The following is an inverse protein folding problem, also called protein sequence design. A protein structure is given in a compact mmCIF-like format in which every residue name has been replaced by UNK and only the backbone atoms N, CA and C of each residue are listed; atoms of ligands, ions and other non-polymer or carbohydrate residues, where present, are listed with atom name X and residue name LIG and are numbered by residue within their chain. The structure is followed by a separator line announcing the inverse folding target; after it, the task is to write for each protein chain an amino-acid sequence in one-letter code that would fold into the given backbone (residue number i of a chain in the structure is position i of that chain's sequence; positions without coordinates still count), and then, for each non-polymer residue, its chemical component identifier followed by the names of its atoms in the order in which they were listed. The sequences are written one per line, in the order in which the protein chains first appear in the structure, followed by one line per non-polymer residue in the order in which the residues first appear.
data_IF_677765578573
#
_entry.id   IF_677765578573
#
_cell.length_a   1.000
_cell.length_b   1.000
_cell.length_c   1.000
_cell.angle_alpha   90.00
_cell.angle_beta   90.00
_cell.angle_gamma   90.00
#
_symmetry.space_group_name_H-M   'P 1'
#
loop_
_entity.id
_entity.type
_entity.pdbx_description
1 polymer ?
#
# COMPACT_ATOMS: atom_id res chain seq x y z
N UNK A 1 -20.63 -50.61 59.52
CA UNK A 1 -20.45 -51.43 58.01
C UNK A 1 -19.86 -50.26 57.26
N UNK A 2 -18.52 -49.63 57.42
CA UNK A 2 -17.46 -49.96 56.80
C UNK A 2 -17.26 -50.62 55.21
N UNK A 3 -16.92 -49.52 54.58
CA UNK A 3 -16.51 -49.66 53.55
C UNK A 3 -15.24 -48.26 52.79
N UNK A 4 -14.04 -48.35 53.38
CA UNK A 4 -13.19 -48.17 52.96
C UNK A 4 -12.73 -48.26 51.54
N UNK A 5 -13.44 -46.47 51.00
CA UNK A 5 -12.60 -46.64 49.84
C UNK A 5 -11.24 -46.01 49.26
N UNK A 6 -10.44 -46.97 48.78
CA UNK A 6 -9.08 -46.50 48.29
C UNK A 6 -9.11 -45.45 47.39
N UNK A 7 -8.22 -44.84 47.67
CA UNK A 7 -7.66 -43.36 46.64
C UNK A 7 -6.54 -44.29 46.11
N UNK A 8 -7.20 -44.44 44.25
CA UNK A 8 -6.11 -44.91 43.12
C UNK A 8 -5.26 -43.59 43.09
N UNK A 9 -3.71 -43.44 43.36
CA UNK A 9 -2.87 -42.57 43.29
C UNK A 9 -2.61 -42.56 41.69
N UNK A 10 -3.49 -41.56 40.47
CA UNK A 10 -2.85 -41.39 39.13
C UNK A 10 -1.39 -41.14 39.00
N UNK A 11 -0.59 -41.78 38.47
CA UNK A 11 0.50 -40.92 37.98
C UNK A 11 0.59 -40.23 37.68
N UNK A 12 1.12 -39.04 37.98
CA UNK A 12 1.36 -37.86 37.48
C UNK A 12 2.86 -38.07 36.16
N UNK A 13 1.99 -38.48 35.07
CA UNK A 13 3.00 -38.23 33.38
C UNK A 13 3.68 -36.98 33.77
N UNK A 14 4.97 -36.94 33.55
CA UNK A 14 5.69 -35.85 33.57
C UNK A 14 5.71 -36.18 31.65
N UNK A 15 5.45 -34.75 31.51
CA UNK A 15 5.11 -34.27 30.08
C UNK A 15 6.86 -34.22 30.17
N UNK A 16 7.52 -34.69 29.16
CA UNK A 16 8.40 -34.24 28.81
C UNK A 16 8.40 -32.68 27.65
N UNK A 17 9.19 -32.10 28.10
CA UNK A 17 8.65 -30.60 26.98
C UNK A 17 9.65 -30.75 25.84
N UNK A 18 9.73 -32.06 25.34
CA UNK A 18 10.12 -32.57 24.02
C UNK A 18 9.42 -32.69 22.62
N UNK A 19 7.96 -32.65 23.15
CA UNK A 19 7.24 -33.00 21.92
C UNK A 19 6.60 -31.40 21.39
N UNK A 20 7.66 -30.38 22.37
CA UNK A 20 6.92 -29.19 21.30
C UNK A 20 7.84 -28.53 20.30
N UNK A 21 8.64 -28.78 19.78
CA UNK A 21 9.37 -28.63 18.86
C UNK A 21 10.09 -29.48 17.82
N UNK A 22 8.80 -30.11 17.07
CA UNK A 22 8.92 -30.70 15.87
C UNK A 22 8.21 -29.69 14.73
N UNK A 23 9.06 -28.48 14.18
CA UNK A 23 8.82 -27.31 13.20
C UNK A 23 8.77 -28.13 11.69
N UNK A 24 8.98 -29.74 11.72
CA UNK A 24 8.33 -30.21 10.40
C UNK A 24 7.56 -30.86 10.19
N UNK A 25 6.68 -30.93 11.31
CA UNK A 25 4.73 -30.98 11.25
C UNK A 25 4.61 -29.92 10.94
N UNK A 26 5.05 -29.42 10.05
CA UNK A 26 4.48 -27.93 9.43
C UNK A 26 3.31 -28.26 8.58
N UNK A 27 1.66 -28.37 8.78
CA UNK A 27 0.75 -29.22 8.91
C UNK A 27 0.81 -28.58 7.01
N UNK A 28 0.96 -29.95 5.94
CA UNK A 28 1.02 -29.38 4.68
C UNK A 28 -0.75 -28.97 4.57
N UNK A 29 -0.87 -27.59 4.04
CA UNK A 29 -1.92 -27.04 3.44
C UNK A 29 -2.47 -27.56 2.40
N UNK A 30 -3.64 -28.20 2.44
CA UNK A 30 -4.55 -28.88 1.91
C UNK A 30 -5.05 -28.03 0.75
N UNK A 31 -5.21 -28.72 -0.35
CA UNK A 31 -5.74 -27.95 -1.76
C UNK A 31 -7.36 -27.12 -1.77
N UNK A 32 -8.13 -27.57 -0.41
CA UNK A 32 -9.51 -27.19 -0.13
C UNK A 32 -9.02 -25.29 0.74
N UNK A 33 -7.85 -25.60 1.88
CA UNK A 33 -7.50 -24.77 2.29
C UNK A 33 -6.75 -23.42 1.46
N UNK A 34 -5.84 -24.42 0.46
CA UNK A 34 -5.15 -22.80 -0.31
C UNK A 34 -6.75 -22.18 -1.18
N UNK A 35 -7.85 -23.19 -1.86
CA UNK A 35 -8.45 -22.37 -2.80
C UNK A 35 -9.27 -21.44 -1.62
N UNK A 36 -9.44 -21.93 -0.09
CA UNK A 36 -10.31 -20.68 0.69
C UNK A 36 -9.55 -19.32 0.70
N UNK A 37 -7.88 -19.48 0.73
CA UNK A 37 -7.08 -18.46 0.53
C UNK A 37 -6.73 -17.81 0.22
N UNK A 38 -7.13 -17.99 -2.02
CA UNK A 38 -7.09 -17.14 -3.50
C UNK A 38 -7.35 -16.01 -3.06
N UNK A 39 -8.52 -15.62 -2.81
CA UNK A 39 -9.44 -14.46 -2.50
C UNK A 39 -8.25 -13.30 -1.81
N UNK A 40 -7.48 -13.78 -0.72
CA UNK A 40 -6.92 -12.66 0.49
C UNK A 40 -5.56 -12.71 -0.28
N UNK A 41 -5.16 -13.86 -0.54
CA UNK A 41 -3.95 -13.67 -1.43
C UNK A 41 -3.78 -12.43 -2.98
N UNK A 42 -4.60 -12.52 -3.55
CA UNK A 42 -5.15 -11.72 -4.61
C UNK A 42 -5.34 -10.13 -3.70
N UNK A 43 -5.73 -10.02 -3.18
CA UNK A 43 -6.02 -8.72 -2.32
C UNK A 43 -4.95 -8.69 -1.42
N UNK A 44 -3.97 -9.34 -1.41
CA UNK A 44 -2.41 -9.05 -0.93
C UNK A 44 -2.39 -9.15 0.74
N UNK A 45 -3.68 -9.62 1.40
CA UNK A 45 -4.35 -9.23 2.98
C UNK A 45 -3.27 -10.70 3.47
N UNK A 46 -3.17 -11.33 2.73
CA UNK A 46 -2.57 -12.77 3.59
C UNK A 46 -1.30 -12.18 4.56
N UNK A 47 -1.41 -13.12 5.50
CA UNK A 47 0.36 -12.91 6.58
C UNK A 47 1.43 -13.56 5.66
N UNK A 48 2.64 -13.01 6.27
CA UNK A 48 3.99 -13.47 4.96
C UNK A 48 4.05 -14.84 5.28
N UNK A 49 3.63 -15.28 6.58
CA UNK A 49 3.83 -16.77 6.31
C UNK A 49 2.42 -17.75 5.65
N UNK A 50 1.53 -17.34 5.82
CA UNK A 50 0.41 -17.75 5.10
C UNK A 50 0.51 -17.69 3.68
N UNK A 51 1.10 -16.38 3.09
CA UNK A 51 1.06 -16.13 1.71
C UNK A 51 2.36 -17.39 1.09
N UNK A 52 3.29 -17.45 1.90
CA UNK A 52 4.16 -18.23 1.22
C UNK A 52 4.18 -19.83 1.36
N UNK A 53 3.27 -20.10 2.30
CA UNK A 53 2.55 -21.40 2.52
C UNK A 53 1.77 -21.86 1.18
N UNK A 54 0.83 -21.17 0.63
CA UNK A 54 -0.14 -20.69 -0.39
C UNK A 54 0.65 -21.03 -1.62
N UNK A 55 1.88 -19.89 -1.93
CA UNK A 55 2.54 -19.85 -3.30
C UNK A 55 3.60 -20.98 -3.55
N UNK A 56 3.90 -21.61 -2.44
CA UNK A 56 4.71 -23.10 -2.24
C UNK A 56 3.90 -23.78 -2.78
N UNK A 57 2.70 -24.19 -2.34
CA UNK A 57 1.81 -25.22 -3.08
C UNK A 57 1.29 -25.15 -4.27
N UNK A 58 0.77 -23.91 -4.94
CA UNK A 58 0.61 -23.70 -6.07
C UNK A 58 1.96 -23.92 -6.90
N UNK A 59 3.12 -24.35 -6.27
CA UNK A 59 4.44 -23.67 -7.46
C UNK A 59 3.67 -25.70 -7.90
N UNK A 60 3.73 -26.64 -7.02
CA UNK A 60 3.66 -28.17 -6.99
C UNK A 60 1.89 -28.19 -7.69
N UNK A 61 1.12 -27.82 -7.26
CA UNK A 61 -0.43 -27.85 -7.73
C UNK A 61 -1.11 -27.11 -8.64
N UNK A 62 -1.31 -28.23 -9.98
CA UNK A 62 -1.76 -27.71 -11.20
C UNK A 62 -3.34 -27.30 -11.08
N UNK A 63 -3.75 -28.46 -10.09
CA UNK A 63 -5.62 -28.07 -10.00
C UNK A 63 -5.63 -26.62 -9.46
N UNK A 64 -4.77 -26.31 -8.15
CA UNK A 64 -4.97 -25.15 -7.64
C UNK A 64 -4.52 -23.96 -8.37
N UNK A 65 -3.19 -24.12 -9.55
CA UNK A 65 -3.22 -22.73 -10.19
C UNK A 65 -4.40 -22.64 -11.24
N UNK A 66 -5.29 -23.31 -11.76
CA UNK A 66 -6.15 -23.51 -12.54
C UNK A 66 -7.21 -22.57 -11.69
N UNK A 67 -7.67 -22.89 -10.50
CA UNK A 67 -8.37 -22.10 -9.39
C UNK A 67 -7.84 -20.85 -9.41
N UNK A 68 -6.66 -20.49 -8.99
CA UNK A 68 -6.50 -19.20 -8.86
C UNK A 68 -6.81 -18.55 -10.26
N UNK A 69 -6.17 -18.89 -11.85
CA UNK A 69 -6.09 -18.19 -13.19
C UNK A 69 -8.12 -18.03 -13.04
N UNK A 70 -8.96 -18.93 -12.64
CA UNK A 70 -10.73 -18.66 -12.57
C UNK A 70 -10.98 -17.57 -11.24
N UNK A 71 -10.40 -17.69 -10.23
CA UNK A 71 -10.56 -16.59 -9.46
C UNK A 71 -10.05 -15.32 -10.02
N UNK A 72 -8.89 -15.32 -10.59
CA UNK A 72 -8.37 -13.94 -11.01
C UNK A 72 -9.29 -13.14 -11.97
N UNK A 73 -9.86 -14.09 -12.67
CA UNK A 73 -10.60 -13.59 -14.12
C UNK A 73 -12.11 -13.17 -13.09
N UNK A 74 -12.51 -13.76 -12.26
CA UNK A 74 -13.33 -13.62 -11.57
C UNK A 74 -13.80 -12.09 -10.86
N UNK A 75 -12.19 -12.10 -10.15
CA UNK A 75 -11.59 -10.79 -9.57
C UNK A 75 -12.15 -9.97 -10.47
N UNK A 76 -11.03 -9.67 -11.49
CA UNK A 76 -11.48 -8.74 -12.85
C UNK A 76 -12.78 -8.39 -13.43
N UNK A 77 -13.38 -8.94 -13.54
CA UNK A 77 -14.79 -9.13 -13.47
C UNK A 77 -15.43 -7.75 -12.72
N UNK A 78 -15.10 -8.10 -11.00
CA UNK A 78 -15.68 -7.32 -10.27
C UNK A 78 -14.52 -6.39 -10.08
N UNK A 79 -13.59 -6.34 -10.25
CA UNK A 79 -12.48 -4.83 -10.02
C UNK A 79 -12.84 -3.93 -10.94
N UNK A 80 -13.45 -3.73 -12.08
CA UNK A 80 -14.09 -2.99 -13.13
C UNK A 80 -15.15 -2.09 -12.64
N UNK A 81 -15.14 -1.40 -11.80
CA UNK A 81 -16.09 -0.85 -10.76
C UNK A 81 -15.98 0.18 -12.15
N UNK A 82 -17.29 0.73 -12.46
CA UNK A 82 -17.11 1.96 -13.15
C UNK A 82 -16.90 3.34 -12.43
N UNK A 83 -15.81 4.31 -12.30
CA UNK A 83 -15.73 5.24 -11.47
C UNK A 83 -16.77 6.33 -11.03
N UNK A 84 -16.82 6.98 -10.24
CA UNK A 84 -17.86 7.56 -9.75
C UNK A 84 -17.99 8.23 -10.74
N UNK A 85 -17.05 9.38 -11.41
CA UNK A 85 -17.47 10.09 -12.83
C UNK A 85 -18.42 9.45 -14.03
N UNK A 86 -17.82 8.50 -13.98
CA UNK A 86 -18.85 7.57 -15.58
C UNK A 86 -20.29 7.51 -14.71
N UNK A 87 -20.58 7.11 -13.33
CA UNK A 87 -21.91 7.01 -12.54
C UNK A 87 -22.37 8.75 -12.80
N UNK A 88 -21.53 9.59 -12.63
CA UNK A 88 -22.49 10.99 -12.40
C UNK A 88 -22.68 10.83 -14.43
N UNK A 89 -21.77 10.67 -15.03
CA UNK A 89 -21.91 10.95 -16.13
C UNK A 89 -23.08 10.31 -17.32
N UNK A 90 -23.22 9.24 -16.23
CA UNK A 90 -24.37 8.34 -16.76
C UNK A 90 -25.70 9.16 -16.30
N UNK A 91 -25.72 8.93 -14.85
CA UNK A 91 -26.91 9.84 -14.61
C UNK A 91 -27.72 10.84 -14.82
N UNK A 92 -26.60 11.74 -15.24
CA UNK A 92 -26.69 13.07 -15.93
C UNK A 92 -26.74 13.23 -17.24
N UNK A 93 -27.05 12.21 -17.52
CA UNK A 93 -27.33 11.73 -19.47
C UNK A 93 -25.57 12.58 -20.24
N UNK A 94 -24.85 12.29 -19.82
CA UNK A 94 -23.90 12.55 -20.34
C UNK A 94 -23.14 12.12 -21.50
N UNK A 95 -22.18 12.16 -22.30
CA UNK A 95 -21.92 11.23 -23.07
C UNK A 95 -20.67 10.42 -22.24
N UNK A 96 -21.04 8.85 -22.61
CA UNK A 96 -19.52 7.78 -21.85
C UNK A 96 -19.25 7.14 -23.05
N UNK A 97 -18.22 6.78 -22.92
CA UNK A 97 -17.84 5.96 -24.30
C UNK A 97 -18.14 4.52 -24.17
N UNK A 98 -18.09 3.92 -22.75
CA UNK A 98 -18.77 2.69 -22.79
C UNK A 98 -19.77 2.35 -22.11
N UNK A 99 -20.74 3.26 -22.53
CA UNK A 99 -22.37 3.45 -21.64
C UNK A 99 -23.03 1.90 -21.78
N UNK A 100 -23.11 0.92 -22.38
CA UNK A 100 -23.69 -0.41 -22.72
C UNK A 100 -22.89 -0.56 -21.56
N UNK A 101 -21.53 -1.21 -21.08
CA UNK A 101 -20.44 -2.39 -20.16
C UNK A 101 -21.05 -1.28 -18.66
N UNK A 102 -21.37 0.08 -18.29
CA UNK A 102 -21.66 -0.04 -17.48
C UNK A 102 -23.00 -0.23 -17.15
N UNK A 103 -23.87 0.25 -17.88
CA UNK A 103 -25.34 -0.03 -17.50
C UNK A 103 -25.50 -2.10 -17.25
N UNK A 104 -24.80 -2.90 -18.00
CA UNK A 104 -24.67 -4.29 -17.95
C UNK A 104 -24.04 -3.96 -16.48
N UNK A 105 -22.97 -3.53 -16.21
CA UNK A 105 -22.68 -3.95 -14.75
C UNK A 105 -23.23 -3.51 -13.12
N UNK A 106 -24.02 -2.03 -13.20
CA UNK A 106 -24.96 -1.69 -12.68
C UNK A 106 -26.58 -2.92 -12.41
N UNK A 107 -26.68 -4.28 -13.56
CA UNK A 107 -27.32 -4.56 -13.14
C UNK A 107 -26.85 -6.40 -12.37
N UNK A 108 -25.39 -6.45 -12.54
CA UNK A 108 -24.41 -7.22 -11.57
C UNK A 108 -23.98 -7.12 -10.32
N UNK A 109 -24.18 -5.58 -10.02
CA UNK A 109 -23.48 -5.22 -9.16
C UNK A 109 -24.42 -3.76 -8.08
N UNK A 110 -24.98 -4.14 -6.84
CA UNK A 110 -25.60 -3.86 -5.88
C UNK A 110 -25.17 -2.20 -5.80
N UNK A 111 -23.82 -2.41 -5.45
CA UNK A 111 -23.39 -1.28 -4.73
C UNK A 111 -22.77 0.31 -5.92
N UNK A 112 -22.97 -0.28 -7.21
CA UNK A 112 -22.82 0.89 -8.07
C UNK A 112 -24.62 0.87 -8.46
N UNK A 113 -25.22 0.46 -8.29
CA UNK A 113 -26.71 0.38 -8.39
C UNK A 113 -27.26 1.65 -7.87
N UNK A 114 -27.21 1.56 -6.42
CA UNK A 114 -27.80 1.89 -4.95
C UNK A 114 -26.47 3.52 -5.37
N UNK A 115 -25.66 3.52 -5.39
CA UNK A 115 -24.74 4.93 -5.53
C UNK A 115 -25.15 5.91 -6.71
N UNK A 116 -25.85 5.11 -7.72
CA UNK A 116 -26.66 5.50 -9.23
C UNK A 116 -28.43 5.67 -8.53
N UNK A 117 -28.40 5.28 -7.86
CA UNK A 117 -29.75 5.82 -6.91
C UNK A 117 -29.95 7.00 -6.41
N UNK A 118 -28.35 7.18 -5.37
CA UNK A 118 -28.44 8.20 -4.87
C UNK A 118 -27.95 9.38 -5.26
N UNK A 119 -27.39 9.12 -6.77
CA UNK A 119 -26.90 10.47 -7.51
C UNK A 119 -28.46 11.01 -8.07
N UNK A 120 -29.71 10.26 -8.70
CA UNK A 120 -30.79 10.49 -8.93
C UNK A 120 -31.78 11.14 -8.23
N UNK A 121 -31.65 10.89 -7.15
CA UNK A 121 -32.56 11.18 -5.68
C UNK A 121 -31.74 12.61 -5.61
N UNK A 122 -29.91 12.79 -5.60
CA UNK A 122 -29.78 14.21 -5.82
C UNK A 122 -30.11 15.10 -7.44
N UNK A 123 -30.53 14.85 -8.07
CA UNK A 123 -30.67 15.34 -9.61
C UNK A 123 -31.88 16.01 -9.47
N UNK A 124 -32.72 14.86 -8.57
CA UNK A 124 -34.20 15.39 -8.42
C UNK A 124 -34.09 16.86 -7.45
N UNK A 125 -33.59 16.84 -6.05
CA UNK A 125 -33.17 18.07 -5.72
C UNK A 125 -32.46 19.06 -6.25
N UNK A 126 -31.83 18.76 -7.16
CA UNK A 126 -31.45 20.21 -7.86
C UNK A 126 -32.69 20.30 -9.04
N UNK A 127 -33.28 19.52 -8.88
CA UNK A 127 -34.22 19.98 -10.19
C UNK A 127 -35.27 20.95 -9.65
N UNK A 128 -35.75 20.24 -8.46
CA UNK A 128 -36.38 21.13 -7.58
C UNK A 128 -36.29 22.57 -6.81
N UNK A 129 -35.24 22.98 -7.27
CA UNK A 129 -34.37 24.01 -6.59
C UNK A 129 -34.36 23.90 -4.94
N UNK A 130 -34.83 23.17 -4.68
CA UNK A 130 -34.44 22.14 -3.11
C UNK A 130 -33.04 21.90 -3.12
N UNK A 131 -32.01 23.14 -3.49
CA UNK A 131 -31.08 23.41 -2.68
C UNK A 131 -30.75 23.41 -1.32
N UNK A 132 -30.13 22.27 -1.05
CA UNK A 132 -30.07 21.72 0.60
C UNK A 132 -29.16 22.80 0.92
N UNK A 133 -29.89 23.92 1.55
CA UNK A 133 -29.37 25.04 2.33
C UNK A 133 -27.96 24.82 2.93
N UNK A 134 -26.99 25.22 1.92
CA UNK A 134 -25.89 24.68 2.53
C UNK A 134 -25.65 25.54 3.76
N UNK A 135 -25.03 24.20 4.90
CA UNK A 135 -25.54 24.99 6.33
C UNK A 135 -25.24 26.35 6.49
N UNK A 136 -25.85 26.84 6.86
CA UNK A 136 -25.99 27.98 6.95
C UNK A 136 -24.15 29.05 7.60
N UNK A 137 -23.16 29.69 6.39
CA UNK A 137 -22.33 29.58 6.72
C UNK A 137 -22.12 30.32 7.77
N UNK A 138 -21.85 29.84 8.87
CA UNK A 138 -21.96 30.62 10.13
C UNK A 138 -21.38 31.97 10.38
N UNK A 139 -22.03 33.16 10.18
CA UNK A 139 -21.10 34.10 9.88
C UNK A 139 -19.41 34.10 10.46
N UNK A 140 -18.88 34.52 9.25
CA UNK A 140 -16.98 34.16 9.80
C UNK A 140 -16.50 34.67 11.28
N UNK A 141 -17.18 35.65 11.59
CA UNK A 141 -17.37 35.94 13.29
C UNK A 141 -17.07 34.41 14.37
N UNK A 142 -17.95 33.55 13.91
CA UNK A 142 -17.84 32.03 14.85
C UNK A 142 -16.15 31.48 14.31
N UNK A 143 -15.94 31.86 13.61
CA UNK A 143 -14.54 31.00 13.04
C UNK A 143 -13.43 31.40 13.98
N UNK A 144 -13.32 32.55 14.14
CA UNK A 144 -12.40 32.81 15.26
C UNK A 144 -12.21 31.96 16.33
N UNK A 145 -13.09 32.23 16.96
CA UNK A 145 -13.58 31.50 18.38
C UNK A 145 -13.62 30.13 18.41
N UNK A 146 -13.92 29.50 17.54
CA UNK A 146 -13.52 27.76 17.09
C UNK A 146 -11.93 27.36 16.83
N UNK A 147 -11.26 28.65 16.12
CA UNK A 147 -10.06 28.17 15.80
C UNK A 147 -9.31 28.35 17.26
N UNK A 148 -9.75 29.24 18.04
CA UNK A 148 -9.06 29.91 19.60
C UNK A 148 -8.95 28.47 20.59
N UNK A 149 -10.84 28.15 20.24
CA UNK A 149 -10.69 26.81 21.27
C UNK A 149 -10.00 25.50 20.64
N UNK A 150 -9.85 25.40 19.28
CA UNK A 150 -8.74 24.23 18.82
C UNK A 150 -7.26 24.83 19.79
N UNK A 151 -7.01 25.50 19.14
CA UNK A 151 -5.58 25.92 19.58
C UNK A 151 -5.39 25.59 21.18
N UNK A 152 -6.65 26.14 21.61
CA UNK A 152 -6.26 25.96 23.46
C UNK A 152 -6.42 24.63 23.56
N UNK A 153 -7.59 23.70 23.45
CA UNK A 153 -7.10 22.23 23.51
C UNK A 153 -6.17 21.55 23.27
N UNK A 154 -5.44 22.29 21.91
CA UNK A 154 -4.27 21.30 21.72
C UNK A 154 -3.23 21.25 22.29
N UNK A 155 -2.60 22.71 23.48
CA UNK A 155 -1.90 22.98 24.06
C UNK A 155 -2.22 22.52 25.47
N UNK A 156 -3.24 22.38 26.01
CA UNK A 156 -3.86 21.54 27.03
C UNK A 156 -3.36 20.05 26.80
N UNK A 157 -3.44 19.73 26.28
CA UNK A 157 -3.23 18.05 25.55
C UNK A 157 -1.63 18.01 25.32
N UNK A 158 -1.01 18.96 25.03
CA UNK A 158 0.30 18.71 25.08
C UNK A 158 1.14 18.90 26.35
N UNK A 159 0.37 20.49 26.98
CA UNK A 159 0.94 20.48 28.84
C UNK A 159 0.61 19.16 29.42
N UNK A 160 -0.58 18.93 29.34
CA UNK A 160 -1.13 17.64 30.62
C UNK A 160 0.18 16.28 30.27
N UNK A 161 0.28 16.34 28.61
CA UNK A 161 0.79 15.24 28.69
C UNK A 161 2.29 15.15 28.77
N UNK A 162 3.24 16.31 28.38
CA UNK A 162 4.26 16.83 28.79
C UNK A 162 4.42 16.73 30.47
N UNK A 163 2.94 16.94 31.23
CA UNK A 163 3.49 17.14 33.10
C UNK A 163 3.64 15.36 33.22
N UNK A 164 2.80 14.81 32.78
CA UNK A 164 2.66 13.14 32.95
C UNK A 164 3.54 12.40 32.46
N UNK A 165 4.01 12.67 31.85
CA UNK A 165 5.41 12.39 30.74
C UNK A 165 6.53 12.59 31.64
N UNK A 166 6.77 13.86 32.40
CA UNK A 166 7.60 14.10 33.18
C UNK A 166 8.05 13.72 34.83
N UNK A 167 6.26 13.69 35.16
CA UNK A 167 6.02 12.72 36.40
C UNK A 167 6.58 11.07 36.26
N UNK A 168 6.27 10.39 35.18
CA UNK A 168 6.67 9.27 34.87
C UNK A 168 8.14 9.13 34.96
N UNK A 169 9.21 10.04 34.77
CA UNK A 169 10.20 9.74 34.46
C UNK A 169 11.23 10.19 35.63
N UNK A 170 11.55 8.73 36.54
CA UNK A 170 12.51 9.00 37.55
C UNK A 170 13.94 9.60 37.22
N UNK A 171 14.01 10.91 37.94
CA UNK A 171 15.49 11.59 38.18
C UNK A 171 16.59 10.50 38.58
N UNK A 172 17.02 9.83 37.45
CA UNK A 172 18.35 9.11 37.17
C UNK A 172 19.53 10.29 37.07
N UNK A 173 19.57 10.82 37.90
CA UNK A 173 21.14 11.82 38.18
C UNK A 173 21.90 10.92 37.81
N UNK A 174 22.55 10.60 36.42
CA UNK A 174 23.36 10.09 35.96
C UNK A 174 24.96 10.78 36.36
N UNK A 175 26.16 10.33 36.94
CA UNK A 175 27.30 10.85 37.20
C UNK A 175 27.92 11.17 36.34
N UNK A 176 28.37 12.74 36.09
CA UNK A 176 29.24 12.81 34.70
C UNK A 176 30.26 11.77 34.37
N UNK A 177 30.26 10.96 33.48
CA UNK A 177 31.24 10.01 32.80
C UNK A 177 32.19 10.99 31.59
N UNK A 178 33.50 11.24 31.81
CA UNK A 178 34.66 12.48 31.59
C UNK A 178 34.75 11.64 30.40
N UNK A 179 34.24 12.12 28.96
CA UNK A 179 34.31 11.57 27.35
C UNK A 179 35.82 12.09 27.43
N UNK A 180 36.94 11.04 27.29
CA UNK A 180 37.21 11.08 26.56
C UNK A 180 38.10 10.17 25.27
N UNK A 181 38.28 10.82 24.32
CA UNK A 181 39.09 10.46 22.81
C UNK A 181 37.87 10.09 22.01
N UNK A 182 37.95 10.87 21.06
CA UNK A 182 37.40 10.69 19.68
C UNK A 182 38.29 10.71 18.78
N UNK A 183 39.12 10.12 18.05
CA UNK A 183 40.24 10.09 17.08
C UNK A 183 39.79 9.87 15.69
N UNK A 184 39.53 10.48 14.32
CA UNK A 184 38.90 10.46 13.53
C UNK A 184 40.18 9.46 12.47
N UNK A 185 39.10 8.32 11.94
CA UNK A 185 39.99 7.26 10.67
C UNK A 185 39.07 8.10 9.72
N UNK A 186 40.05 7.24 8.46
CA UNK A 186 40.19 8.34 7.64
C UNK A 186 39.14 7.11 6.18
N UNK A 187 38.21 7.80 5.26
CA UNK A 187 37.12 7.54 4.29
C UNK A 187 38.37 6.96 3.12
N UNK A 188 38.36 5.53 2.35
CA UNK A 188 39.43 5.18 1.21
C UNK A 188 38.28 4.72 0.68
N UNK A 189 38.12 4.76 -0.51
CA UNK A 189 37.81 3.62 -1.19
C UNK A 189 36.50 2.41 -1.68
N UNK A 190 35.52 3.28 -2.44
CA UNK A 190 34.80 2.43 -2.73
C UNK A 190 34.67 2.09 -4.53
N UNK A 191 34.98 0.57 -4.87
CA UNK A 191 35.96 0.14 -6.28
C UNK A 191 34.56 -0.06 -6.96
N UNK A 192 34.28 0.49 -8.38
CA UNK A 192 33.25 0.40 -9.62
C UNK A 192 32.78 -1.30 -9.39
N UNK A 193 31.62 -1.11 -9.18
CA UNK A 193 30.85 -2.46 -9.31
C UNK A 193 29.40 -1.91 -10.09
N UNK A 194 29.00 -1.58 -11.13
CA UNK A 194 28.50 -1.80 -12.24
C UNK A 194 27.05 -3.45 -11.51
N UNK A 195 26.39 -2.80 -11.21
CA UNK A 195 25.27 -3.96 -11.53
C UNK A 195 24.47 -3.92 -12.19
N UNK A 196 23.43 -4.81 -12.84
CA UNK A 196 22.92 -4.97 -14.22
C UNK A 196 22.16 -3.79 -14.46
N UNK A 197 22.21 -3.10 -15.76
CA UNK A 197 20.86 -2.02 -16.16
C UNK A 197 19.93 -3.45 -16.34
N UNK A 198 18.64 -3.33 -15.59
CA UNK A 198 17.43 -3.89 -16.16
C UNK A 198 16.66 -3.30 -17.22
N UNK A 199 16.84 -3.59 -18.12
CA UNK A 199 16.02 -2.92 -19.65
C UNK A 199 14.98 -3.36 -19.76
N UNK A 200 13.94 -2.21 -19.03
CA UNK A 200 12.63 -2.95 -19.29
C UNK A 200 11.99 -3.02 -20.37
N UNK A 201 11.94 -3.66 -21.41
CA UNK A 201 11.53 -3.90 -22.66
C UNK A 201 10.16 -4.77 -22.82
N UNK A 202 8.96 -4.05 -22.36
CA UNK A 202 8.04 -4.91 -22.97
C UNK A 202 8.05 -5.62 -24.26
N UNK A 203 7.83 -6.81 -24.64
CA UNK A 203 6.55 -7.53 -25.10
C UNK A 203 6.62 -9.33 -24.51
N UNK A 204 5.42 -9.41 -24.27
CA UNK A 204 5.37 -10.78 -24.33
C UNK A 204 5.98 -12.24 -23.93
N UNK A 205 6.17 -12.46 -22.39
CA UNK A 205 6.92 -13.60 -22.56
C UNK A 205 8.68 -13.43 -21.75
N UNK A 206 8.80 -13.64 -20.81
CA UNK A 206 9.88 -14.27 -19.83
C UNK A 206 9.55 -13.64 -18.47
N UNK A 207 9.90 -14.34 -17.86
CA UNK A 207 9.17 -14.12 -16.16
C UNK A 207 10.46 -14.40 -15.14
N UNK A 208 10.97 -13.25 -14.35
CA UNK A 208 12.04 -13.79 -13.29
C UNK A 208 12.03 -12.01 -12.57
N UNK A 209 11.70 -12.11 -11.46
CA UNK A 209 11.79 -12.71 -10.09
C UNK A 209 10.69 -10.64 -9.45
N UNK A 210 9.90 -10.83 -8.82
CA UNK A 210 8.84 -9.92 -8.03
C UNK A 210 8.53 -8.15 -8.30
N UNK A 211 8.40 -8.24 -9.49
CA UNK A 211 7.27 -7.29 -10.55
C UNK A 211 6.30 -7.78 -10.95
N UNK A 212 5.20 -8.16 -9.76
CA UNK A 212 3.50 -8.52 -10.30
C UNK A 212 3.04 -7.19 -9.76
N UNK A 213 2.06 -6.89 -10.37
CA UNK A 213 1.57 -5.40 -11.33
C UNK A 213 -0.13 -6.04 -10.80
N UNK A 214 -1.24 -5.07 -10.25
CA UNK A 214 -2.09 -5.04 -10.14
C UNK A 214 -3.24 -4.80 -10.93
N UNK A 215 -2.53 -3.84 -11.74
CA UNK A 215 -2.75 -2.72 -12.45
C UNK A 215 -1.65 -2.19 -14.21
N UNK A 216 -0.69 -2.94 -14.03
CA UNK A 216 0.74 -2.78 -15.53
C UNK A 216 1.60 -1.76 -14.58
N UNK A 217 1.37 -1.23 -13.81
CA UNK A 217 2.36 -0.55 -12.94
C UNK A 217 3.74 -1.07 -12.22
N UNK A 218 4.82 -0.82 -12.21
CA UNK A 218 5.84 -1.89 -11.47
C UNK A 218 5.78 -1.96 -10.26
N UNK A 219 5.45 -2.89 -9.62
CA UNK A 219 5.83 -3.44 -8.19
C UNK A 219 7.09 -3.36 -7.83
N UNK A 220 7.95 -2.57 -6.73
CA UNK A 220 9.07 -3.57 -6.59
C UNK A 220 9.56 -3.70 -5.18
N UNK A 221 9.74 -4.39 -4.57
CA UNK A 221 10.60 -4.77 -3.34
C UNK A 221 11.60 -4.20 -2.90
N UNK A 222 12.29 -3.65 -1.63
CA UNK A 222 13.00 -2.69 -1.06
C UNK A 222 13.34 -3.53 0.23
N UNK A 223 14.46 -4.06 0.92
CA UNK A 223 14.84 -4.03 1.54
C UNK A 223 15.35 -2.77 2.25
N UNK A 224 15.81 -2.74 3.90
CA UNK A 224 15.73 -1.83 5.06
C UNK A 224 17.60 -1.82 4.86
N UNK A 225 17.56 -0.48 4.68
CA UNK A 225 19.39 0.04 4.42
C UNK A 225 19.23 0.39 2.75
N UNK A 226 18.48 -0.29 1.73
CA UNK A 226 18.76 -0.14 0.27
C UNK A 226 18.79 1.39 -0.15
N UNK A 227 19.25 1.67 -1.09
CA UNK A 227 19.07 2.99 -1.84
C UNK A 227 18.05 2.91 -3.22
N UNK A 228 17.17 3.46 -3.80
CA UNK A 228 16.51 3.46 -4.89
C UNK A 228 16.96 4.32 -5.63
N UNK A 229 17.75 4.07 -6.80
CA UNK A 229 17.59 5.09 -7.36
C UNK A 229 16.78 4.89 -9.22
N UNK A 230 16.02 5.59 -8.99
CA UNK A 230 15.01 5.94 -10.38
C UNK A 230 15.49 6.29 -11.54
N UNK A 231 15.82 5.91 -12.55
CA UNK A 231 16.53 6.39 -13.79
C UNK A 231 15.21 6.58 -14.91
N UNK A 232 14.93 7.41 -15.59
CA UNK A 232 14.11 7.42 -16.93
C UNK A 232 15.42 7.30 -18.19
N UNK A 233 14.99 6.34 -19.01
CA UNK A 233 15.73 5.82 -20.10
C UNK A 233 15.57 7.00 -21.36
N UNK A 234 16.03 7.82 -22.15
CA UNK A 234 16.02 8.48 -23.21
C UNK A 234 16.10 7.12 -24.46
N UNK A 235 15.33 7.28 -25.42
CA UNK A 235 14.52 8.69 -25.85
C UNK A 235 12.87 8.67 -25.12
N UNK A 236 12.24 9.47 -24.75
CA UNK A 236 11.22 9.49 -24.40
C UNK A 236 10.40 9.68 -24.87
N UNK A 237 9.41 8.99 -25.65
CA UNK A 237 7.98 9.22 -26.21
C UNK A 237 7.27 9.41 -25.48
N UNK A 238 7.62 10.57 -24.01
CA UNK A 238 6.31 10.86 -22.96
C UNK A 238 6.06 11.96 -24.02
N UNK A 239 4.70 12.28 -23.72
CA UNK A 239 4.07 13.76 -24.46
C UNK A 239 4.99 15.12 -23.69
N UNK A 240 4.87 15.91 -24.10
CA UNK A 240 6.36 17.35 -24.28
C UNK A 240 5.87 17.80 -23.21
N UNK A 241 5.52 17.65 -21.64
CA UNK A 241 5.38 17.95 -20.62
C UNK A 241 6.61 18.80 -20.08
N UNK A 242 6.44 20.51 -19.67
CA UNK A 242 7.69 21.13 -18.94
C UNK A 242 8.28 20.02 -17.82
N UNK A 243 7.21 19.55 -16.98
CA UNK A 243 7.96 18.92 -16.16
C UNK A 243 7.14 17.36 -15.83
N UNK A 244 7.78 16.67 -15.28
CA UNK A 244 7.20 15.34 -14.58
C UNK A 244 7.12 15.43 -12.87
N UNK A 245 6.40 14.87 -12.65
CA UNK A 245 5.91 14.75 -10.95
C UNK A 245 5.76 12.71 -10.97
N UNK A 246 6.80 12.56 -9.81
CA UNK A 246 6.82 11.28 -9.72
C UNK A 246 6.24 10.95 -8.36
N UNK A 247 5.21 9.82 -7.86
CA UNK A 247 5.56 9.84 -6.55
C UNK A 247 5.35 8.27 -6.46
N UNK A 248 5.95 7.97 -5.20
CA UNK A 248 6.74 6.97 -5.06
C UNK A 248 5.51 6.37 -3.16
N UNK A 249 5.07 5.29 -4.03
CA UNK A 249 3.91 5.12 -2.96
C UNK A 249 4.37 3.77 -2.08
N UNK A 250 4.09 3.07 -0.91
CA UNK A 250 4.00 1.80 -0.66
C UNK A 250 2.78 0.91 -0.89
N UNK A 251 3.39 -0.33 -0.56
CA UNK A 251 2.32 -1.23 -0.95
C UNK A 251 0.79 -1.24 0.13
N UNK A 252 0.85 -0.10 0.46
CA UNK A 252 -0.77 0.40 0.99
C UNK A 252 -1.30 1.39 0.74
N UNK A 253 -0.65 1.95 -0.71
CA UNK A 253 -0.92 3.15 -1.27
C UNK A 253 -0.64 4.55 -0.98
N UNK A 254 0.63 4.37 0.76
CA UNK A 254 0.62 5.67 0.82
C UNK A 254 1.78 6.14 0.06
N UNK A 255 1.67 7.37 0.01
CA UNK A 255 2.78 8.46 -0.52
C UNK A 255 3.80 8.45 0.19
N UNK A 256 5.09 8.38 0.02
CA UNK A 256 6.15 7.83 0.95
C UNK A 256 7.29 9.36 0.41
N UNK A 257 7.64 9.32 -1.10
CA UNK A 257 8.43 9.90 -1.77
C UNK A 257 7.29 10.74 -2.62
N UNK A 258 7.82 12.49 -2.79
CA UNK A 258 7.24 12.71 -4.33
C UNK A 258 8.11 13.80 -5.05
N UNK A 259 8.32 13.92 -6.29
CA UNK A 259 9.64 14.37 -7.28
C UNK A 259 8.90 15.33 -8.08
N UNK A 260 9.50 16.27 -8.09
CA UNK A 260 8.98 17.40 -9.49
C UNK A 260 10.75 17.36 -10.24
N UNK A 261 10.82 16.76 -11.43
CA UNK A 261 11.63 16.96 -12.33
C UNK A 261 11.35 17.69 -13.57
N UNK A 262 12.62 18.54 -14.06
CA UNK A 262 12.53 18.80 -15.66
C UNK A 262 12.53 17.90 -16.44
N UNK A 263 12.22 18.05 -17.75
CA UNK A 263 12.62 16.66 -18.76
C UNK A 263 13.62 16.38 -18.99
N UNK A 264 14.73 16.60 -18.89
CA UNK A 264 16.24 16.37 -19.06
C UNK A 264 16.90 15.70 -18.21
N UNK A 265 16.79 15.40 -17.03
CA UNK A 265 17.01 14.84 -15.74
C UNK A 265 16.50 14.06 -14.62
N UNK A 266 16.23 12.74 -14.71
CA UNK A 266 15.66 12.12 -13.83
C UNK A 266 16.29 10.61 -13.61
N UNK A 267 17.13 11.28 -12.63
CA UNK A 267 17.98 10.87 -11.59
C UNK A 267 17.54 10.94 -10.13
N UNK A 268 16.56 9.73 -9.67
CA UNK A 268 16.26 10.43 -8.14
C UNK A 268 17.02 9.32 -7.18
N UNK A 269 17.92 9.57 -5.81
CA UNK A 269 17.69 8.45 -5.34
C UNK A 269 17.05 8.81 -3.96
N UNK A 270 16.54 7.65 -3.73
CA UNK A 270 15.58 7.97 -2.57
C UNK A 270 16.30 7.12 -1.47
N UNK A 271 16.64 7.94 -0.54
CA UNK A 271 17.50 7.45 0.63
C UNK A 271 16.88 6.67 1.49
N UNK A 272 17.77 5.23 1.97
CA UNK A 272 16.75 3.86 2.71
C UNK A 272 16.33 4.18 3.96
N UNK A 273 16.79 5.81 4.37
CA UNK A 273 15.93 5.71 6.27
C UNK A 273 14.67 6.68 5.23
N UNK A 274 13.64 6.71 4.55
CA UNK A 274 12.74 7.31 4.10
C UNK A 274 11.73 5.36 3.31
N UNK A 275 12.97 4.54 3.39
CA UNK A 275 11.96 3.13 3.07
C UNK A 275 12.22 2.03 4.33
N UNK A 276 10.80 1.51 4.18
CA UNK A 276 10.64 0.41 5.39
C UNK A 276 10.41 -0.70 4.13
N UNK A 277 10.94 -1.97 4.66
CA UNK A 277 10.70 -3.18 3.90
C UNK A 277 9.84 -3.16 3.23
N UNK A 278 9.16 -3.79 1.79
CA UNK A 278 7.99 -3.69 1.26
C UNK A 278 8.63 -3.73 -0.06
N UNK A 279 7.01 -3.52 -0.69
CA UNK A 279 6.37 -3.07 -1.97
C UNK A 279 6.49 -1.92 -2.31
N UNK A 280 6.67 -1.61 -2.90
CA UNK A 280 6.92 -0.01 -3.74
C UNK A 280 5.87 0.56 -4.94
N UNK A 281 5.30 1.36 -5.47
CA UNK A 281 5.02 1.57 -6.30
C UNK A 281 5.33 2.83 -7.25
N UNK A 282 5.91 3.05 -8.44
CA UNK A 282 5.79 4.47 -8.76
C UNK A 282 4.89 5.21 -10.11
N UNK A 283 4.01 5.87 -9.41
CA UNK A 283 3.30 6.59 -10.69
C UNK A 283 4.65 7.87 -11.19
N UNK A 284 3.74 7.95 -12.63
CA UNK A 284 4.55 8.82 -13.19
C UNK A 284 3.66 9.84 -13.77
N UNK A 285 3.48 11.20 -13.38
CA UNK A 285 2.56 12.38 -13.59
C UNK A 285 3.06 12.94 -14.89
N UNK A 286 2.51 13.78 -15.96
CA UNK A 286 2.83 15.04 -16.80
C UNK A 286 2.20 15.93 -15.96
N UNK A 287 3.37 16.76 -15.80
CA UNK A 287 3.15 18.58 -15.48
C UNK A 287 2.70 19.33 -15.93
N UNK A 288 1.34 20.57 -16.05
CA UNK A 288 0.99 21.40 -16.97
C UNK A 288 0.35 23.00 -16.23
N UNK A 289 1.17 23.83 -16.24
CA UNK A 289 1.30 24.81 -15.38
C UNK A 289 1.28 24.49 -13.75
N UNK A 290 2.58 23.84 -13.93
CA UNK A 290 2.82 23.45 -12.50
C UNK A 290 1.32 22.82 -11.53
N UNK A 291 0.22 21.99 -12.51
CA UNK A 291 -0.25 21.39 -11.54
C UNK A 291 -0.35 20.24 -11.95
N UNK A 292 -0.39 18.61 -11.36
CA UNK A 292 -0.74 17.59 -11.77
C UNK A 292 -2.00 17.14 -12.62
N UNK A 293 -1.43 16.59 -13.92
CA UNK A 293 -2.96 16.61 -14.84
C UNK A 293 -2.60 15.34 -15.29
N UNK A 294 -4.03 15.18 -15.58
CA UNK A 294 -4.44 13.51 -16.03
C UNK A 294 -4.49 12.39 -14.81
N UNK A 295 -4.33 11.23 -16.11
CA UNK A 295 -4.16 9.93 -15.60
C UNK A 295 -2.68 9.94 -15.41
N UNK A 296 -2.21 8.85 -14.68
CA UNK A 296 -0.64 8.11 -15.01
C UNK A 296 0.16 8.15 -15.86
N UNK A 297 0.89 8.15 -16.80
CA UNK A 297 1.59 7.99 -18.05
C UNK A 297 0.98 6.05 -18.11
N UNK A 298 0.53 6.32 -19.30
CA UNK A 298 0.58 4.54 -19.71
C UNK A 298 1.90 3.92 -20.26
N UNK A 299 2.88 4.66 -20.97
CA UNK A 299 3.65 4.03 -21.62
C UNK A 299 5.39 5.12 -21.17
N UNK A 300 5.99 4.41 -20.52
CA UNK A 300 7.42 4.79 -20.21
C UNK A 300 8.35 4.07 -19.97
N UNK A 301 9.63 4.25 -19.56
CA UNK A 301 10.51 3.33 -19.78
C UNK A 301 11.73 4.03 -18.47
N UNK A 302 11.04 3.16 -17.45
CA UNK A 302 11.98 3.49 -16.07
C UNK A 302 12.92 2.80 -15.62
N UNK A 303 14.23 2.38 -15.57
CA UNK A 303 15.59 1.99 -14.91
C UNK A 303 15.15 1.97 -13.39
N UNK A 304 14.92 0.90 -12.96
CA UNK A 304 14.87 1.03 -11.28
C UNK A 304 16.76 0.09 -10.81
N UNK A 305 17.36 1.00 -10.04
CA UNK A 305 18.42 0.44 -9.52
C UNK A 305 18.47 0.62 -8.13
N UNK A 306 18.45 -0.79 -8.09
CA UNK A 306 18.28 -0.79 -6.19
C UNK A 306 20.25 -0.82 -5.90
N UNK A 307 20.63 -0.11 -4.89
CA UNK A 307 21.61 -0.41 -4.28
C UNK A 307 21.93 -0.52 -3.03
N UNK A 308 22.54 -1.35 -2.79
CA UNK A 308 23.34 -1.82 -1.19
C UNK A 308 24.33 -0.71 -0.54
N UNK A 309 23.97 -0.80 0.84
CA UNK A 309 24.52 0.50 0.89
C UNK A 309 25.91 0.84 1.45
#
# INVERSE_FOLDING_TARGET
MSEAGVHGVQPSGRMTRSDEKDPARRAKVSCTSVVELLPWLLNGTLEPEERSRVVGHLAGCEACRRELAETLVACRAFAQHPTTGELVDLVFDRPLADRALVEQHLTACNGCAEQVALLRQARVFEADGVVPLAPPRAAATAGRWRALAIAASVVAVVAAGGWLRSARMPLEVTPAATVAGMEAGPVAELVAGRLPVVEFLTPASALHRNAQSTAGQPIFELRPGEDLVLELEPPFDLPPFPAYFLVLSDGAGREVASYVRPRDRFAITVPAELLASGGYVVDLFGLRGGQRQGKPLDHYRLAVVVTAP
#
